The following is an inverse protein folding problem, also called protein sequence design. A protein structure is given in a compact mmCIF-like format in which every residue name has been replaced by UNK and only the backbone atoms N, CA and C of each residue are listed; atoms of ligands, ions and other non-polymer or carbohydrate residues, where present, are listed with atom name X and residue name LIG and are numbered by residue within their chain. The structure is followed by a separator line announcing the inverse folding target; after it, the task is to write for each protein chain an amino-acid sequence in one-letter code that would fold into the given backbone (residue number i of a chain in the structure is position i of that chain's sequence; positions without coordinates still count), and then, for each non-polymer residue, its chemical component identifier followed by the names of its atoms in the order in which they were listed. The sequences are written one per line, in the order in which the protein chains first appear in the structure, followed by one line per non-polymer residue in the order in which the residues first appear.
data_IF_794431249263
#
_entry.id   IF_794431249263
#
_cell.length_a   1.000
_cell.length_b   1.000
_cell.length_c   1.000
_cell.angle_alpha   90.00
_cell.angle_beta   90.00
_cell.angle_gamma   90.00
#
_symmetry.space_group_name_H-M   'P 1'
#
loop_
_entity.id
_entity.type
_entity.pdbx_description
1 polymer ?
#
# COMPACT_ATOMS: atom_id res chain seq x y z
N UNK A 1 7.42 -5.71 23.09
CA UNK A 1 6.76 -6.48 21.89
C UNK A 1 6.67 -4.91 21.09
N UNK A 2 6.93 -4.99 19.56
CA UNK A 2 6.56 -3.91 18.72
C UNK A 2 5.88 -4.36 17.34
N UNK A 3 4.39 -3.56 17.39
CA UNK A 3 4.10 -3.57 16.53
C UNK A 3 4.06 -2.28 15.14
N UNK A 4 3.98 -2.71 14.19
CA UNK A 4 4.28 -1.99 12.86
C UNK A 4 2.93 -2.12 11.73
N UNK A 5 2.65 -0.73 11.98
CA UNK A 5 1.31 -0.51 10.62
C UNK A 5 1.41 0.21 9.36
N UNK A 6 0.69 0.75 8.71
CA UNK A 6 0.92 0.98 7.54
C UNK A 6 -0.26 2.07 7.56
N UNK A 7 -0.16 3.02 6.97
CA UNK A 7 -1.51 4.11 6.28
C UNK A 7 -1.14 4.60 5.49
N UNK A 8 -2.22 4.72 4.93
CA UNK A 8 -2.18 5.33 3.00
C UNK A 8 -2.76 6.54 2.62
N UNK A 9 -2.45 7.64 2.52
CA UNK A 9 -2.94 8.70 2.64
C UNK A 9 -3.27 9.01 1.45
N UNK A 10 -4.53 9.34 1.48
CA UNK A 10 -5.80 10.24 0.17
C UNK A 10 -4.66 10.24 -1.07
N UNK A 11 -5.06 10.31 -2.06
CA UNK A 11 -4.32 11.06 -3.32
C UNK A 11 -5.13 12.05 -3.37
N UNK A 12 -4.37 13.53 -3.16
CA UNK A 12 -5.33 14.63 -3.04
C UNK A 12 -5.83 15.56 -4.64
N UNK A 13 -4.49 14.85 -5.82
CA UNK A 13 -5.13 15.52 -6.89
C UNK A 13 -4.92 13.59 -7.81
N UNK A 14 -5.61 14.22 -9.13
CA UNK A 14 -5.81 13.02 -10.09
C UNK A 14 -4.65 12.93 -10.56
N UNK A 15 -4.11 11.71 -10.07
CA UNK A 15 -2.72 10.66 -10.26
C UNK A 15 -3.53 9.38 -10.48
N UNK A 16 -2.14 8.86 -10.72
CA UNK A 16 -2.11 7.40 -10.42
C UNK A 16 -1.40 6.53 -9.01
N UNK A 17 -2.65 6.00 -8.30
CA UNK A 17 -1.84 5.32 -7.17
C UNK A 17 -1.11 4.23 -7.60
N UNK A 18 0.36 4.28 -6.80
CA UNK A 18 0.66 2.87 -6.60
C UNK A 18 0.33 1.27 -6.23
N UNK A 19 -0.41 1.92 -5.02
CA UNK A 19 -0.87 0.82 -4.28
C UNK A 19 -1.88 -0.10 -5.19
N UNK A 20 -2.11 -1.20 -5.49
CA UNK A 20 -2.37 -2.29 -5.95
C UNK A 20 -3.31 -3.07 -5.04
N UNK A 21 -3.04 -3.37 -3.94
CA UNK A 21 -3.91 -4.33 -3.03
C UNK A 21 -3.69 -3.83 -1.50
N UNK A 22 -4.91 -4.20 -0.88
CA UNK A 22 -4.73 -3.86 0.71
C UNK A 22 -5.52 -4.97 1.33
N UNK A 23 -4.29 -5.85 1.88
CA UNK A 23 -5.47 -7.35 2.46
C UNK A 23 -5.57 -7.22 3.60
N UNK A 24 -6.85 -7.57 4.25
CA UNK A 24 -7.78 -7.27 5.70
C UNK A 24 -6.22 -8.26 6.62
N UNK A 25 -5.46 -9.02 6.29
CA UNK A 25 -4.47 -9.55 7.09
C UNK A 25 -3.15 -8.56 7.53
N UNK A 26 -3.40 -7.66 6.48
CA UNK A 26 -2.38 -6.41 6.67
C UNK A 26 -1.08 -6.37 5.65
N UNK A 27 -1.32 -7.54 4.65
CA UNK A 27 -0.83 -6.74 3.15
C UNK A 27 -1.08 -6.00 2.51
N UNK A 28 -0.05 -5.32 1.73
CA UNK A 28 -0.38 -4.02 1.06
C UNK A 28 0.69 -4.49 -0.13
N UNK A 29 0.22 -4.54 -1.68
CA UNK A 29 0.85 -4.36 -2.66
C UNK A 29 1.50 -3.36 -3.26
N UNK A 30 2.13 -3.28 -3.73
CA UNK A 30 3.02 -1.68 -4.27
C UNK A 30 3.12 -2.29 -6.14
N UNK A 31 2.67 -1.16 -7.12
CA UNK A 31 3.06 -1.75 -8.18
C UNK A 31 3.82 -0.17 -8.89
N UNK A 32 5.00 -0.64 -9.43
CA UNK A 32 5.81 0.72 -9.96
C UNK A 32 5.80 0.66 -11.38
N UNK A 33 4.59 1.78 -11.75
CA UNK A 33 4.57 1.77 -13.18
C UNK A 33 5.62 2.62 -14.06
N UNK A 34 6.61 2.89 -12.83
CA UNK A 34 7.98 3.69 -14.41
C UNK A 34 8.62 1.76 -14.37
N UNK A 35 8.97 0.84 -14.11
CA UNK A 35 9.69 -0.06 -14.26
C UNK A 35 8.88 -1.04 -15.09
N UNK A 36 9.66 -1.20 -15.84
CA UNK A 36 8.59 -2.02 -17.63
C UNK A 36 9.27 -2.96 -17.44
N UNK A 37 10.82 -3.92 -16.71
CA UNK A 37 11.37 -4.93 -16.66
C UNK A 37 11.88 -5.52 -15.27
N UNK A 38 10.84 -6.22 -15.10
CA UNK A 38 12.07 -7.13 -13.73
C UNK A 38 11.36 -6.92 -12.00
N UNK A 39 10.81 -5.58 -12.01
CA UNK A 39 10.64 -6.01 -10.40
C UNK A 39 9.09 -6.54 -10.22
N UNK A 40 8.73 -7.17 -10.10
CA UNK A 40 7.18 -7.87 -9.39
C UNK A 40 6.87 -7.07 -8.64
N UNK A 41 5.25 -6.87 -8.76
CA UNK A 41 5.05 -6.26 -7.44
C UNK A 41 5.07 -6.67 -6.02
N UNK A 42 5.59 -5.63 -5.00
CA UNK A 42 6.08 -5.41 -3.99
C UNK A 42 5.21 -5.60 -3.20
N UNK A 43 5.17 -6.71 -2.09
CA UNK A 43 4.21 -7.23 -1.55
C UNK A 43 4.91 -7.33 0.09
N UNK A 44 4.31 -6.60 1.26
CA UNK A 44 5.11 -6.05 2.38
C UNK A 44 3.38 -6.74 3.61
N UNK A 45 4.40 -6.88 4.99
CA UNK A 45 3.30 -7.64 5.66
C UNK A 45 3.26 -6.72 6.97
N UNK A 46 1.92 -5.63 7.17
CA UNK A 46 2.20 -5.24 8.20
C UNK A 46 0.83 -5.87 9.29
N UNK A 47 1.10 -5.38 10.95
CA UNK A 47 0.27 -5.98 11.66
C UNK A 47 -1.44 -5.79 11.52
N UNK A 48 -1.20 -4.21 10.68
CA UNK A 48 -2.19 -3.93 10.06
C UNK A 48 -2.02 -2.30 9.04
N UNK A 49 -3.05 -2.33 7.90
CA UNK A 49 -2.70 -1.71 7.14
C UNK A 49 -4.12 -0.56 6.80
N UNK A 50 -4.28 0.56 7.26
CA UNK A 50 -4.73 1.24 6.97
C UNK A 50 -5.58 1.98 5.79
N UNK A 51 -6.24 1.43 4.69
CA UNK A 51 -6.68 2.28 3.40
C UNK A 51 -6.67 3.62 3.76
N UNK A 52 -6.62 4.00 2.29
CA UNK A 52 -6.93 6.48 2.61
C UNK A 52 -8.24 6.24 2.52
N UNK A 53 -9.46 5.96 3.25
CA UNK A 53 -10.76 6.13 3.92
C UNK A 53 -10.55 6.32 5.07
N UNK A 54 -9.66 5.79 5.99
CA UNK A 54 -9.54 5.72 7.41
C UNK A 54 -9.42 6.70 8.11
N UNK A 55 -10.69 6.57 9.14
CA UNK A 55 -10.26 7.87 10.18
C UNK A 55 -9.63 7.65 11.21
N UNK A 56 -9.53 8.63 11.89
CA UNK A 56 -8.60 8.70 13.17
C UNK A 56 -9.55 8.17 14.20
#
# INVERSE_FOLDING_TARGET
NIRVYCRIRPLLEAGYSTVDFIGEDGSLTILNPLKQQKDQPKTFQFNKVFGPTSTQ
#
